data_IF_165241162819
#
_entry.id   IF_165241162819
#
_cell.length_a   1.000
_cell.length_b   1.000
_cell.length_c   1.000
_cell.angle_alpha   90.00
_cell.angle_beta   90.00
_cell.angle_gamma   90.00
#
_symmetry.space_group_name_H-M   'P 1'
#
loop_
_entity.id
_entity.type
_entity.pdbx_description
1 polymer ?
#
# COMPACT_ATOMS: atom_id res chain seq x y z
N UNK A 1 -1.21 3.15 -48.09
CA UNK A 1 -2.03 3.42 -46.45
C UNK A 1 0.20 2.99 -46.47
N UNK A 2 0.69 4.01 -46.01
CA UNK A 2 1.99 3.74 -45.38
C UNK A 2 2.37 3.34 -44.38
N UNK A 3 3.16 3.71 -43.67
CA UNK A 3 3.77 2.97 -42.37
C UNK A 3 2.79 2.74 -41.80
N UNK A 4 1.49 3.02 -41.20
CA UNK A 4 0.61 2.84 -40.81
C UNK A 4 -0.01 1.26 -41.03
N UNK A 5 0.12 0.82 -41.99
CA UNK A 5 -0.09 -1.18 -42.06
C UNK A 5 0.55 -1.78 -41.53
N UNK A 6 1.77 -1.63 -40.96
CA UNK A 6 2.51 -2.06 -39.61
C UNK A 6 1.43 -2.11 -38.58
N UNK A 7 1.59 -0.60 -38.31
CA UNK A 7 1.00 -0.07 -36.87
C UNK A 7 -0.42 -0.88 -36.87
N UNK A 8 -1.13 -0.75 -37.93
CA UNK A 8 -2.81 -1.38 -37.36
C UNK A 8 -2.65 -2.76 -37.26
N UNK A 9 -1.77 -3.67 -38.11
CA UNK A 9 -1.26 -5.57 -38.20
C UNK A 9 -0.85 -5.48 -36.78
N UNK A 10 -0.12 -4.72 -36.15
CA UNK A 10 0.24 -4.83 -34.50
C UNK A 10 -0.98 -4.39 -33.66
N UNK A 11 -1.27 -3.67 -34.04
CA UNK A 11 -2.28 -3.25 -32.68
C UNK A 11 -3.33 -4.77 -33.07
N UNK A 12 -3.85 -4.70 -34.11
CA UNK A 12 -4.51 -6.42 -34.25
C UNK A 12 -4.40 -7.51 -33.34
N UNK A 13 -2.56 -7.46 -34.01
CA UNK A 13 -2.05 -8.76 -32.85
C UNK A 13 -1.93 -8.61 -31.78
N UNK A 14 -2.13 -7.38 -31.13
CA UNK A 14 -1.94 -7.19 -29.87
C UNK A 14 -3.18 -7.41 -28.90
N UNK A 15 -4.61 -7.18 -29.98
CA UNK A 15 -5.95 -7.36 -29.11
C UNK A 15 -6.04 -8.56 -29.36
N UNK A 16 -5.90 -9.26 -30.12
CA UNK A 16 -5.89 -10.90 -30.23
C UNK A 16 -4.50 -12.00 -28.51
N UNK A 17 -3.95 -10.93 -28.60
CA UNK A 17 -3.01 -11.46 -27.62
C UNK A 17 -3.41 -11.10 -26.35
N UNK A 18 -4.29 -10.08 -26.19
CA UNK A 18 -4.85 -10.00 -24.59
C UNK A 18 -6.30 -10.89 -24.87
N UNK A 19 -6.99 -10.82 -25.24
CA UNK A 19 -8.28 -11.49 -25.37
C UNK A 19 -7.84 -12.96 -25.04
N UNK A 20 -6.66 -13.64 -25.62
CA UNK A 20 -6.19 -14.92 -25.46
C UNK A 20 -5.85 -15.05 -23.77
N UNK A 21 -4.83 -13.94 -23.37
CA UNK A 21 -4.76 -13.80 -22.09
C UNK A 21 -5.62 -13.31 -20.94
N UNK A 22 -6.82 -12.85 -21.48
CA UNK A 22 -8.00 -12.34 -20.75
C UNK A 22 -8.56 -13.83 -20.20
N UNK A 23 -8.90 -14.66 -21.09
CA UNK A 23 -9.27 -16.06 -21.13
C UNK A 23 -8.48 -17.11 -20.64
N UNK A 24 -6.98 -16.91 -20.29
CA UNK A 24 -6.30 -17.77 -19.63
C UNK A 24 -6.33 -17.26 -18.34
N UNK A 25 -6.45 -15.92 -17.86
CA UNK A 25 -6.34 -14.94 -16.15
C UNK A 25 -7.90 -15.44 -15.59
N UNK A 26 -8.99 -15.70 -16.86
CA UNK A 26 -10.11 -15.71 -15.91
C UNK A 26 -10.24 -17.37 -15.31
N UNK A 27 -9.55 -18.47 -16.28
CA UNK A 27 -9.49 -19.56 -15.44
C UNK A 27 -8.35 -20.09 -14.40
N UNK A 28 -7.52 -19.79 -14.07
CA UNK A 28 -6.40 -19.20 -13.02
C UNK A 28 -6.39 -18.58 -12.42
N UNK A 29 -7.98 -17.61 -12.16
CA UNK A 29 -7.89 -16.62 -11.31
C UNK A 29 -8.85 -17.75 -10.16
N UNK A 30 -10.21 -18.24 -11.00
CA UNK A 30 -10.99 -19.17 -10.41
C UNK A 30 -10.38 -20.27 -9.56
N UNK A 31 -9.19 -20.73 -10.29
CA UNK A 31 -8.39 -22.17 -10.08
C UNK A 31 -7.58 -21.63 -8.75
N UNK A 32 -7.21 -20.78 -8.92
CA UNK A 32 -5.69 -20.32 -8.60
C UNK A 32 -5.89 -20.08 -6.80
N UNK A 33 -4.32 -20.22 -6.50
CA UNK A 33 -3.92 -19.61 -5.43
C UNK A 33 -3.67 -18.26 -5.17
N UNK A 34 -3.77 -17.81 -4.10
CA UNK A 34 -3.88 -16.23 -3.57
C UNK A 34 -2.88 -15.40 -4.33
N UNK A 35 -1.75 -16.23 -4.51
CA UNK A 35 -0.18 -15.73 -5.25
C UNK A 35 -0.78 -15.26 -6.63
N UNK A 36 -1.74 -16.60 -7.58
CA UNK A 36 -1.91 -16.68 -8.65
C UNK A 36 -2.86 -15.15 -9.01
N UNK A 37 -4.02 -15.54 -7.90
CA UNK A 37 -4.73 -14.14 -7.99
C UNK A 37 -4.12 -12.98 -8.34
N UNK A 38 -3.54 -12.75 -7.44
CA UNK A 38 -2.55 -11.33 -7.29
C UNK A 38 -1.51 -11.25 -8.57
N UNK A 39 -0.86 -12.43 -8.84
CA UNK A 39 -0.20 -12.43 -10.29
C UNK A 39 -1.08 -11.74 -11.23
N UNK A 40 -2.52 -12.37 -11.19
CA UNK A 40 -3.75 -12.17 -12.18
C UNK A 40 -3.76 -10.59 -12.54
N UNK A 41 -4.16 -10.43 -11.29
CA UNK A 41 -4.81 -8.77 -11.04
C UNK A 41 -3.62 -7.99 -11.05
N UNK A 42 -2.90 -8.04 -10.69
CA UNK A 42 -1.58 -7.22 -11.12
C UNK A 42 -1.01 -7.13 -13.34
N UNK A 43 -1.33 -8.19 -13.39
CA UNK A 43 -0.69 -8.39 -15.22
C UNK A 43 -1.82 -7.63 -15.47
N UNK A 44 -3.16 -7.79 -14.94
CA UNK A 44 -4.53 -6.86 -15.84
C UNK A 44 -3.76 -5.72 -15.85
N UNK A 45 -4.01 -5.07 -14.61
CA UNK A 45 -3.72 -3.44 -14.28
C UNK A 45 -2.22 -2.95 -14.93
N UNK A 46 -0.87 -3.61 -15.05
CA UNK A 46 0.02 -3.55 -16.05
C UNK A 46 -0.54 -2.95 -17.48
N UNK A 47 -1.15 -4.30 -17.64
CA UNK A 47 -1.61 -4.36 -19.42
C UNK A 47 -2.64 -3.20 -19.38
N UNK A 48 -3.30 -2.87 -18.72
CA UNK A 48 -4.39 -1.65 -19.10
C UNK A 48 -3.43 -0.21 -18.64
N UNK A 49 -2.48 0.39 -18.06
CA UNK A 49 -1.77 1.22 -17.87
C UNK A 49 -0.64 1.08 -19.11
N UNK A 50 -0.41 0.74 -19.60
CA UNK A 50 0.58 0.32 -20.59
C UNK A 50 -0.16 0.83 -22.22
N UNK A 51 -1.63 0.22 -21.96
CA UNK A 51 -2.81 0.91 -23.58
C UNK A 51 -2.87 2.16 -23.06
N UNK A 52 -2.79 2.56 -21.56
CA UNK A 52 -3.46 3.40 -21.86
C UNK A 52 -2.61 4.97 -21.72
N UNK A 53 -1.15 4.21 -21.83
CA UNK A 53 0.58 5.64 -21.84
C UNK A 53 0.27 5.41 -23.64
N UNK A 54 0.37 4.22 -24.41
CA UNK A 54 0.25 4.32 -25.95
C UNK A 54 -0.92 4.75 -26.07
N UNK A 55 -2.06 5.16 -25.80
CA UNK A 55 -3.46 5.80 -26.26
C UNK A 55 -2.84 7.27 -25.79
N UNK A 56 -2.61 8.10 -24.84
CA UNK A 56 -1.77 9.45 -24.28
C UNK A 56 -0.72 9.33 -25.02
N UNK A 57 0.32 8.94 -25.59
CA UNK A 57 0.99 9.22 -26.47
C UNK A 57 0.57 9.28 -28.15
N UNK A 58 -0.52 8.77 -28.30
CA UNK A 58 -1.20 8.78 -30.15
C UNK A 58 -2.05 10.35 -29.64
N UNK A 59 -2.58 10.20 -28.70
CA UNK A 59 -3.40 11.49 -28.62
C UNK A 59 -2.66 12.89 -28.57
N UNK A 60 -1.40 12.93 -27.82
CA UNK A 60 -0.60 14.15 -27.85
C UNK A 60 0.38 14.35 -29.36
N UNK A 61 0.29 13.10 -30.42
CA UNK A 61 0.86 13.33 -31.14
C UNK A 61 -0.32 14.06 -32.47
N UNK A 62 -1.96 13.34 -32.26
CA UNK A 62 -2.70 13.91 -32.66
C UNK A 62 -2.65 15.19 -32.52
N UNK A 63 -3.18 15.96 -31.04
CA UNK A 63 -3.08 17.36 -30.88
C UNK A 63 -1.84 18.23 -31.38
N UNK A 64 -0.72 17.69 -31.47
CA UNK A 64 0.28 18.37 -32.31
C UNK A 64 -0.03 18.96 -33.87
N UNK A 65 -0.10 17.58 -34.62
CA UNK A 65 -0.94 17.64 -36.09
C UNK A 65 -1.85 18.78 -35.86
N UNK A 66 -2.75 18.68 -35.22
CA UNK A 66 -3.64 19.58 -34.98
C UNK A 66 -3.67 21.12 -35.09
N UNK A 67 -2.61 21.69 -34.00
CA UNK A 67 -1.97 22.59 -33.27
C UNK A 67 -1.15 23.16 -34.61
N UNK A 68 0.03 22.61 -35.44
CA UNK A 68 0.14 23.09 -36.66
C UNK A 68 -0.70 23.01 -37.90
N UNK A 69 -1.55 22.14 -37.96
CA UNK A 69 -2.65 22.44 -39.11
C UNK A 69 -3.62 24.04 -38.81
N UNK A 70 -3.62 24.06 -37.47
CA UNK A 70 -3.94 25.50 -37.14
C UNK A 70 -3.37 26.65 -37.11
N UNK A 71 -1.68 26.95 -37.04
CA UNK A 71 -0.68 27.70 -37.24
C UNK A 71 -0.24 27.46 -38.76
N UNK A 72 -0.29 26.96 -39.42
CA UNK A 72 -0.54 26.82 -41.08
C UNK A 72 -1.44 28.00 -41.66
N UNK A 73 -2.48 27.52 -41.22
CA UNK A 73 -4.15 28.48 -41.66
C UNK A 73 -3.57 29.34 -40.99
N UNK A 74 -3.55 30.10 -39.78
CA UNK A 74 -3.37 31.25 -39.09
C UNK A 74 -1.91 32.51 -40.40
N UNK A 75 -0.72 31.75 -40.21
CA UNK A 75 0.38 31.88 -41.55
C UNK A 75 0.07 32.06 -42.79
N UNK A 76 -0.88 31.57 -43.41
CA UNK A 76 -1.36 32.21 -44.91
C UNK A 76 -2.43 33.24 -44.30
N UNK A 77 -2.90 33.36 -43.53
CA UNK A 77 -4.44 34.46 -43.31
C UNK A 77 -3.38 36.10 -43.50
N UNK A 78 -2.34 35.56 -43.08
CA UNK A 78 -1.32 36.71 -42.84
C UNK A 78 -0.55 37.56 -43.93
N UNK A 79 -0.39 37.01 -45.04
CA UNK A 79 0.44 36.59 -46.26
C UNK A 79 -0.45 37.69 -47.10
N UNK A 80 -1.90 38.07 -47.06
CA UNK A 80 -2.83 38.42 -48.18
C UNK A 80 -2.89 40.15 -47.86
N UNK A 81 -2.13 41.16 -46.92
CA UNK A 81 -1.84 42.06 -47.12
C UNK A 81 -0.18 42.59 -47.16
N UNK A 82 0.21 43.50 -48.08
CA UNK A 82 0.81 44.43 -48.04
C UNK A 82 2.28 44.10 -48.57
N UNK A 83 2.46 43.95 -50.55
CA UNK A 83 3.79 44.34 -51.15
C UNK A 83 4.50 45.61 -50.78
N UNK A 84 5.93 45.39 -50.71
CA UNK A 84 6.51 46.34 -51.52
C UNK A 84 7.94 46.89 -50.58
N UNK A 85 9.44 46.54 -51.22
CA UNK A 85 10.91 46.94 -51.49
C UNK A 85 11.37 46.67 -49.74
N UNK A 86 12.65 46.30 -49.93
CA UNK A 86 13.71 46.02 -50.58
C UNK A 86 14.96 45.65 -50.07
N UNK A 87 15.72 44.74 -50.78
CA UNK A 87 17.39 44.76 -50.82
C UNK A 87 18.63 44.57 -49.85
N UNK A 88 18.88 43.70 -49.87
CA UNK A 88 19.93 43.05 -49.49
C UNK A 88 21.24 44.03 -48.61
N UNK A 89 21.98 43.25 -47.62
CA UNK A 89 23.20 43.42 -46.79
C UNK A 89 24.20 44.63 -46.37
N UNK A 90 24.48 44.44 -45.66
CA UNK A 90 25.94 44.82 -45.38
C UNK A 90 26.19 45.40 -44.05
N UNK A 91 27.70 44.63 -43.59
CA UNK A 91 28.34 45.34 -42.67
C UNK A 91 28.28 45.03 -40.75
N UNK A 92 29.17 44.72 -40.37
CA UNK A 92 29.96 44.58 -39.16
C UNK A 92 30.80 45.53 -39.08
N UNK A 93 31.19 46.69 -37.76
CA UNK A 93 31.94 45.33 -36.40
C UNK A 93 32.42 46.67 -35.24
N UNK A 94 32.74 45.90 -34.06
CA UNK A 94 34.55 46.90 -33.31
C UNK A 94 34.16 46.77 -32.11
N UNK A 95 34.58 46.39 -30.89
CA UNK A 95 34.83 46.15 -29.55
C UNK A 95 36.15 47.59 -29.70
N UNK A 96 36.01 48.74 -28.49
CA UNK A 96 37.16 47.97 -27.42
C UNK A 96 36.77 48.18 -25.99
N UNK A 97 37.64 47.17 -24.81
CA UNK A 97 38.13 47.61 -23.55
C UNK A 97 37.43 48.44 -22.88
N UNK A 98 38.10 48.95 -21.67
CA UNK A 98 38.17 47.53 -20.35
C UNK A 98 38.11 48.40 -18.96
N UNK A 99 36.85 48.20 -17.87
CA UNK A 99 37.83 49.02 -16.85
C UNK A 99 36.92 47.63 -15.31
N UNK A 100 37.81 47.68 -14.76
CA UNK A 100 38.24 46.56 -13.33
C UNK A 100 37.85 47.02 -12.33
N UNK A 101 37.47 45.66 -11.31
CA UNK A 101 37.66 46.07 -9.61
C UNK A 101 36.50 46.26 -9.38
N UNK A 102 35.80 45.37 -8.24
CA UNK A 102 36.05 44.37 -7.03
C UNK A 102 35.36 43.20 -6.40
N UNK A 103 35.96 42.23 -6.40
CA UNK A 103 35.32 41.58 -4.81
C UNK A 103 33.89 41.37 -4.42
N UNK A 104 33.23 40.21 -4.47
CA UNK A 104 32.69 39.59 -3.28
C UNK A 104 32.50 38.21 -3.56
N UNK A 105 33.66 37.04 -3.39
CA UNK A 105 33.10 35.98 -2.96
C UNK A 105 32.35 35.17 -2.05
N UNK A 106 30.89 35.08 -1.87
CA UNK A 106 30.53 34.07 -0.96
C UNK A 106 30.42 33.08 -1.10
N UNK A 107 31.05 31.90 -1.05
CA UNK A 107 31.26 30.44 -1.00
C UNK A 107 29.76 29.97 -0.30
N UNK A 108 29.07 29.66 -1.38
CA UNK A 108 28.05 28.26 -0.81
C UNK A 108 27.55 27.19 -1.88
N UNK A 109 29.14 26.18 -1.20
CA UNK A 109 28.78 24.49 -1.99
C UNK A 109 27.48 24.14 -2.15
N UNK A 110 27.35 23.92 -3.73
CA UNK A 110 26.79 22.74 -4.14
C UNK A 110 27.42 22.27 -5.79
N UNK A 111 27.78 21.87 -5.66
CA UNK A 111 28.42 20.60 -7.08
C UNK A 111 26.68 20.52 -7.43
N UNK A 112 26.01 21.16 -8.43
CA UNK A 112 24.91 20.51 -8.62
C UNK A 112 24.95 19.68 -10.35
N UNK A 113 25.72 18.78 -10.56
CA UNK A 113 25.98 17.75 -11.67
C UNK A 113 24.49 17.40 -11.48
N UNK A 114 23.62 17.86 -12.98
CA UNK A 114 22.59 17.31 -13.43
C UNK A 114 22.61 15.84 -12.99
N UNK A 115 21.97 15.29 -12.22
CA UNK A 115 21.56 14.17 -12.12
C UNK A 115 20.69 13.85 -13.07
N UNK A 116 21.01 13.52 -14.41
CA UNK A 116 20.11 13.15 -15.59
C UNK A 116 18.83 12.50 -15.34
N UNK A 117 17.69 12.66 -16.00
CA UNK A 117 16.50 11.73 -15.39
C UNK A 117 16.63 10.29 -15.43
N UNK A 118 17.45 9.29 -15.93
CA UNK A 118 18.22 8.54 -15.61
C UNK A 118 19.08 7.90 -14.80
N UNK A 119 19.66 8.85 -13.68
CA UNK A 119 20.24 9.20 -12.19
C UNK A 119 18.95 8.92 -11.67
N UNK A 120 17.43 9.56 -11.67
CA UNK A 120 16.83 9.84 -10.39
C UNK A 120 16.10 8.61 -11.14
N UNK A 121 15.32 8.11 -12.30
CA UNK A 121 14.86 6.41 -12.52
C UNK A 121 15.87 5.82 -11.46
N UNK A 122 17.13 5.58 -12.16
CA UNK A 122 18.26 4.69 -11.40
C UNK A 122 17.33 4.43 -9.56
N UNK A 123 18.23 5.93 -9.35
CA UNK A 123 17.66 6.07 -7.68
C UNK A 123 15.97 5.42 -7.14
N UNK A 124 14.99 5.82 -7.95
CA UNK A 124 13.87 5.70 -8.06
C UNK A 124 13.42 3.82 -7.89
N UNK A 125 13.94 3.34 -9.09
CA UNK A 125 14.32 2.08 -8.78
C UNK A 125 14.82 1.03 -7.81
N UNK A 126 15.76 1.99 -7.20
CA UNK A 126 16.54 0.91 -6.03
C UNK A 126 15.60 2.02 -5.10
N UNK A 127 15.05 2.54 -4.68
CA UNK A 127 14.39 2.81 -3.56
C UNK A 127 13.06 2.05 -3.25
N UNK A 128 12.36 1.60 -4.96
CA UNK A 128 11.49 0.71 -5.11
C UNK A 128 11.26 -0.43 -4.37
N UNK A 129 12.95 -0.87 -5.48
CA UNK A 129 13.54 -2.22 -5.14
C UNK A 129 13.69 -2.72 -3.56
N UNK A 130 14.32 -1.42 -2.73
CA UNK A 130 14.41 -1.77 -1.45
C UNK A 130 13.24 -1.67 -0.36
N UNK A 131 12.19 -1.16 -0.65
CA UNK A 131 10.78 -0.65 -0.52
C UNK A 131 9.99 -2.14 -0.78
N UNK A 132 9.80 -2.51 -1.77
CA UNK A 132 9.58 -4.19 -1.88
C UNK A 132 10.37 -5.32 -1.29
N UNK A 133 11.58 -5.30 -1.21
CA UNK A 133 12.27 -5.49 -0.45
C UNK A 133 11.90 -5.49 1.13
N UNK A 134 11.56 -4.46 1.86
CA UNK A 134 11.03 -4.02 2.71
C UNK A 134 9.67 -4.82 3.02
N UNK A 135 9.29 -4.25 2.07
CA UNK A 135 7.72 -4.75 2.42
C UNK A 135 7.53 -6.25 1.98
N UNK A 136 7.80 -6.59 1.37
CA UNK A 136 7.93 -8.14 0.53
C UNK A 136 8.33 -8.75 2.15
N UNK A 137 9.89 -8.54 2.77
CA UNK A 137 10.81 -9.10 3.84
C UNK A 137 10.10 -9.37 4.83
N UNK A 138 9.40 -8.24 5.05
CA UNK A 138 8.68 -7.73 6.16
C UNK A 138 7.04 -8.78 6.25
N UNK A 139 6.29 -8.82 4.97
CA UNK A 139 5.69 -9.41 4.65
C UNK A 139 5.89 -11.41 4.96
N UNK A 140 6.69 -11.43 3.97
CA UNK A 140 6.87 -13.17 4.04
C UNK A 140 7.85 -13.40 5.55
N UNK A 141 8.51 -12.50 6.38
CA UNK A 141 8.33 -13.44 7.77
C UNK A 141 7.25 -12.72 8.06
N UNK A 142 6.12 -11.78 8.23
CA UNK A 142 4.77 -12.10 8.80
C UNK A 142 4.19 -13.15 8.26
N UNK A 143 4.02 -13.42 7.14
CA UNK A 143 3.50 -14.70 6.45
C UNK A 143 3.28 -15.80 7.22
N UNK A 144 4.14 -16.09 8.26
CA UNK A 144 3.87 -17.27 9.22
C UNK A 144 3.07 -17.30 10.69
N UNK A 145 2.96 -16.29 11.17
CA UNK A 145 2.56 -15.84 12.48
C UNK A 145 0.88 -14.95 12.52
N UNK A 146 0.16 -15.61 12.50
CA UNK A 146 -1.24 -15.03 12.85
C UNK A 146 -1.64 -15.17 14.28
N UNK A 147 -2.05 -14.16 15.06
CA UNK A 147 -2.46 -14.86 16.47
C UNK A 147 -4.10 -14.51 16.46
N UNK A 148 -4.70 -16.09 17.40
CA UNK A 148 -6.02 -16.04 17.08
C UNK A 148 -6.61 -14.93 18.09
N UNK A 149 -6.94 -14.01 18.07
CA UNK A 149 -7.68 -12.68 19.36
C UNK A 149 -8.97 -13.58 19.81
N UNK A 150 -9.35 -13.84 21.19
CA UNK A 150 -10.67 -13.48 21.13
C UNK A 150 -10.84 -12.64 22.39
N UNK A 151 -12.38 -11.61 22.07
CA UNK A 151 -12.44 -10.70 22.82
C UNK A 151 -13.85 -10.93 23.35
N UNK A 152 -14.30 -11.22 24.65
CA UNK A 152 -15.20 -11.56 25.27
C UNK A 152 -15.79 -10.53 26.09
N UNK A 153 -17.15 -9.87 25.88
CA UNK A 153 -17.73 -9.24 26.77
C UNK A 153 -18.61 -10.11 27.73
N UNK A 154 -18.68 -9.19 28.66
CA UNK A 154 -19.44 -10.20 30.02
C UNK A 154 -20.03 -8.67 30.95
N UNK A 155 -21.33 -8.99 31.11
CA UNK A 155 -21.86 -7.97 32.15
C UNK A 155 -22.54 -8.34 33.09
N UNK A 156 -21.84 -8.31 34.30
CA UNK A 156 -22.12 -8.97 35.81
C UNK A 156 -22.97 -8.45 36.37
N UNK A 157 -23.76 -8.70 37.31
CA UNK A 157 -24.32 -8.05 38.14
C UNK A 157 -23.85 -7.72 39.20
N UNK A 158 -24.64 -6.19 39.71
CA UNK A 158 -24.28 -5.46 40.28
C UNK A 158 -23.89 -5.92 42.27
N UNK A 159 -24.80 -6.80 42.53
CA UNK A 159 -24.65 -8.42 43.49
C UNK A 159 -24.01 -8.73 43.62
N UNK A 160 -22.88 -9.49 42.22
CA UNK A 160 -22.14 -10.63 42.38
C UNK A 160 -20.94 -10.21 41.37
N UNK A 161 -20.57 -8.63 41.43
CA UNK A 161 -19.63 -8.49 40.40
C UNK A 161 -18.51 -8.13 41.17
N UNK A 162 -18.13 -8.24 42.39
CA UNK A 162 -17.41 -8.69 43.38
C UNK A 162 -16.67 -9.79 43.36
N UNK A 163 -17.82 -11.25 43.23
CA UNK A 163 -17.22 -12.12 43.36
C UNK A 163 -16.81 -12.81 42.00
N UNK A 164 -17.48 -12.09 40.45
CA UNK A 164 -16.85 -11.82 39.51
C UNK A 164 -15.68 -11.25 39.04
N UNK A 165 -15.06 -9.85 39.65
CA UNK A 165 -13.79 -9.87 39.72
C UNK A 165 -12.20 -10.46 40.50
N UNK A 166 -12.98 -11.56 41.79
CA UNK A 166 -11.93 -11.96 41.95
C UNK A 166 -12.05 -12.85 41.60
N UNK A 167 -12.45 -13.72 40.83
CA UNK A 167 -12.50 -15.19 39.64
C UNK A 167 -12.21 -14.94 39.04
N UNK A 168 -12.40 -13.85 37.77
CA UNK A 168 -11.48 -12.91 36.74
C UNK A 168 -10.47 -12.83 37.03
N UNK A 169 -9.86 -12.27 38.00
CA UNK A 169 -8.40 -12.15 38.51
C UNK A 169 -7.33 -13.35 38.55
N UNK A 170 -7.89 -14.59 39.31
CA UNK A 170 -7.83 -15.89 39.38
C UNK A 170 -7.69 -16.27 38.09
N UNK A 171 -8.66 -16.59 36.96
CA UNK A 171 -8.72 -17.07 35.40
C UNK A 171 -7.42 -16.29 35.11
N UNK A 172 -6.72 -15.12 35.25
CA UNK A 172 -5.74 -14.24 34.24
C UNK A 172 -4.90 -14.21 34.50
N UNK A 173 -4.67 -14.62 36.33
CA UNK A 173 -3.31 -15.42 36.73
C UNK A 173 -3.33 -16.47 36.11
N UNK A 174 -4.12 -17.20 36.08
CA UNK A 174 -4.55 -18.70 35.70
C UNK A 174 -3.64 -18.92 34.09
N UNK A 175 -4.22 -17.97 33.07
CA UNK A 175 -3.92 -18.09 32.03
C UNK A 175 -2.66 -18.14 31.60
N UNK A 176 -2.30 -16.86 32.54
CA UNK A 176 -0.44 -16.09 32.04
C UNK A 176 0.60 -17.25 32.72
N UNK A 177 -0.04 -18.24 33.96
CA UNK A 177 1.21 -18.75 34.58
C UNK A 177 1.11 -19.78 33.52
N UNK A 178 0.00 -20.33 32.34
CA UNK A 178 0.48 -21.47 31.53
C UNK A 178 0.94 -21.19 30.52
N UNK A 179 1.21 -20.11 30.08
CA UNK A 179 2.33 -19.94 29.16
C UNK A 179 1.74 -20.36 27.52
N UNK A 180 0.64 -20.76 27.39
CA UNK A 180 -0.26 -21.55 25.93
C UNK A 180 -0.58 -19.97 25.95
N UNK A 181 -1.39 -18.79 26.14
CA UNK A 181 -1.27 -17.93 26.05
C UNK A 181 -0.51 -16.67 25.82
N UNK A 182 -0.64 -16.14 24.58
CA UNK A 182 0.59 -14.89 24.47
C UNK A 182 0.05 -13.70 25.44
N UNK A 183 -0.66 -13.52 25.64
CA UNK A 183 -1.84 -12.21 26.23
C UNK A 183 -2.68 -12.05 26.54
N UNK A 184 -2.94 -12.12 27.25
CA UNK A 184 -4.35 -11.69 28.56
C UNK A 184 -4.54 -10.45 28.60
N UNK A 185 -5.87 -10.05 28.80
CA UNK A 185 -6.06 -8.52 28.91
C UNK A 185 -7.04 -8.60 29.54
N UNK A 186 -7.82 -7.98 30.87
CA UNK A 186 -9.38 -7.61 31.04
C UNK A 186 -9.43 -5.63 31.36
N UNK A 187 -10.01 -5.56 30.71
CA UNK A 187 -10.67 -3.86 30.92
C UNK A 187 -12.58 -4.53 31.44
N UNK A 188 -12.25 -3.06 32.21
CA UNK A 188 -13.69 -2.83 33.35
C UNK A 188 -14.15 -1.47 32.50
N UNK A 189 -15.47 -1.53 32.22
CA UNK A 189 -15.90 -0.38 31.47
C UNK A 189 -16.74 0.42 32.42
N UNK A 190 -16.63 2.08 32.30
CA UNK A 190 -17.10 2.76 33.31
C UNK A 190 -18.47 2.68 33.62
N UNK A 191 -19.47 1.60 33.39
CA UNK A 191 -20.66 1.41 34.05
C UNK A 191 -20.07 0.36 35.24
N UNK A 192 -19.23 0.15 35.21
CA UNK A 192 -18.48 -0.58 36.43
C UNK A 192 -19.03 -1.94 36.34
N UNK A 193 -19.94 -2.57 35.77
CA UNK A 193 -20.23 -3.70 35.52
C UNK A 193 -20.48 -4.40 34.35
N UNK A 194 -20.07 -3.61 33.37
CA UNK A 194 -19.28 -4.92 31.85
C UNK A 194 -18.03 -4.76 32.18
N UNK A 195 -17.73 -5.97 31.82
CA UNK A 195 -16.11 -6.32 31.26
C UNK A 195 -15.52 -6.81 30.03
N UNK A 196 -14.58 -6.67 29.43
CA UNK A 196 -13.84 -6.87 28.32
C UNK A 196 -13.35 -7.53 28.22
N UNK A 197 -12.62 -8.83 28.26
CA UNK A 197 -11.66 -9.88 27.98
C UNK A 197 -11.12 -9.84 26.71
N UNK A 198 -9.60 -9.50 26.44
CA UNK A 198 -8.67 -9.99 25.33
C UNK A 198 -7.80 -11.17 25.91
N UNK A 199 -7.81 -12.22 24.65
CA UNK A 199 -7.43 -12.78 24.95
C UNK A 199 -6.20 -13.33 23.90
N UNK A 200 -5.26 -13.62 23.89
CA UNK A 200 -4.64 -13.92 22.23
C UNK A 200 -3.69 -15.43 22.35
N UNK A 201 -3.98 -16.06 21.42
CA UNK A 201 -3.90 -17.49 21.01
C UNK A 201 -2.95 -17.70 19.58
N UNK A 202 -2.36 -18.49 19.45
CA UNK A 202 -1.54 -18.60 18.75
C UNK A 202 -2.55 -19.67 17.44
N UNK A 203 -3.40 -20.53 18.02
CA UNK A 203 -3.97 -20.90 17.39
C UNK A 203 -5.81 -21.20 17.84
N UNK A 204 -6.70 -21.23 17.00
CA UNK A 204 -8.02 -21.35 17.36
C UNK A 204 -8.13 -22.88 17.95
N UNK A 205 -7.36 -23.55 17.81
CA UNK A 205 -7.58 -25.04 18.47
C UNK A 205 -6.82 -25.07 19.64
N UNK A 206 -5.72 -24.05 20.44
CA UNK A 206 -5.19 -23.83 21.74
C UNK A 206 -6.20 -23.30 22.52
N UNK A 207 -6.94 -22.50 21.83
CA UNK A 207 -7.81 -22.18 22.62
C UNK A 207 -9.36 -22.66 22.76
N UNK A 208 -9.53 -23.56 21.74
CA UNK A 208 -10.35 -24.59 22.15
C UNK A 208 -10.04 -25.50 23.46
N UNK A 209 -8.87 -25.76 23.21
CA UNK A 209 -8.12 -26.83 24.53
C UNK A 209 -8.44 -26.13 25.70
N UNK A 210 -7.72 -25.09 25.46
CA UNK A 210 -8.17 -23.82 27.05
C UNK A 210 -9.70 -23.70 27.63
N UNK A 211 -10.54 -23.83 26.18
CA UNK A 211 -12.14 -24.12 27.20
C UNK A 211 -12.35 -25.06 28.02
N UNK A 212 -11.71 -26.52 27.44
CA UNK A 212 -11.62 -27.73 28.21
C UNK A 212 -11.11 -27.67 29.35
N UNK A 213 -10.27 -26.65 29.59
CA UNK A 213 -9.01 -27.12 31.21
C UNK A 213 -9.98 -26.87 32.54
N UNK A 214 -9.47 -26.84 33.49
CA UNK A 214 -10.01 -27.06 34.81
C UNK A 214 -10.05 -25.47 35.19
N UNK A 215 -9.02 -24.82 35.17
CA UNK A 215 -9.27 -23.06 35.61
C UNK A 215 -10.78 -22.57 34.61
N UNK A 216 -10.84 -22.79 33.36
CA UNK A 216 -11.63 -21.81 31.96
C UNK A 216 -13.24 -22.66 32.61
N UNK A 217 -13.38 -23.65 33.09
CA UNK A 217 -14.60 -24.61 33.49
C UNK A 217 -15.23 -23.46 35.24
N UNK A 218 -13.81 -23.60 35.77
CA UNK A 218 -14.49 -23.29 36.85
C UNK A 218 -14.94 -21.81 36.79
N UNK A 219 -14.16 -21.37 35.75
CA UNK A 219 -14.69 -19.87 35.88
C UNK A 219 -15.73 -19.67 35.09
N UNK A 220 -16.53 -20.64 33.93
CA UNK A 220 -17.17 -20.69 33.43
C UNK A 220 -18.49 -20.83 34.21
N UNK A 221 -18.42 -21.63 34.97
CA UNK A 221 -19.26 -21.67 36.56
C UNK A 221 -20.11 -20.07 36.87
N UNK A 222 -18.81 -19.21 37.38
CA UNK A 222 -18.88 -18.51 38.10
C UNK A 222 -19.75 -17.25 37.27
N UNK A 223 -19.11 -17.20 35.81
CA UNK A 223 -20.14 -16.43 34.58
C UNK A 223 -22.03 -17.04 34.65
N UNK A 224 -21.82 -18.14 34.85
CA UNK A 224 -23.43 -18.51 34.52
C UNK A 224 -24.06 -18.14 36.17
N UNK A 225 -23.36 -17.94 37.26
CA UNK A 225 -23.88 -17.12 38.60
C UNK A 225 -23.71 -16.09 38.38
N UNK A 226 -23.04 -15.07 37.93
CA UNK A 226 -22.82 -13.85 37.96
C UNK A 226 -23.21 -12.89 36.84
N UNK A 227 -23.51 -13.16 35.78
CA UNK A 227 -23.84 -12.90 34.70
C UNK A 227 -25.01 -12.56 34.76
N UNK A 228 -25.38 -11.07 33.95
CA UNK A 228 -26.97 -10.72 34.29
C UNK A 228 -27.64 -10.96 32.67
N UNK A 229 -26.64 -11.80 31.55
CA UNK A 229 -26.67 -11.69 30.57
C UNK A 229 -25.52 -13.08 29.67
N UNK A 230 -26.05 -13.51 28.75
CA UNK A 230 -25.06 -14.51 27.72
C UNK A 230 -23.59 -13.48 27.67
N UNK A 231 -23.09 -13.93 27.46
CA UNK A 231 -21.66 -13.16 27.12
C UNK A 231 -21.32 -13.13 25.73
N UNK A 232 -20.85 -12.24 25.16
CA UNK A 232 -20.84 -11.97 23.84
C UNK A 232 -19.02 -12.01 23.14
N UNK A 233 -18.74 -13.19 22.16
CA UNK A 233 -17.89 -13.67 22.22
C UNK A 233 -17.47 -13.33 20.44
N UNK A 234 -16.16 -12.40 20.34
CA UNK A 234 -15.72 -12.12 18.72
C UNK A 234 -14.38 -12.36 18.88
N UNK A 235 -14.08 -13.53 17.59
CA UNK A 235 -12.86 -14.14 17.61
C UNK A 235 -12.56 -13.17 16.15
N UNK A 236 -11.09 -13.14 15.70
CA UNK A 236 -10.30 -12.85 14.81
C UNK A 236 -8.92 -12.68 14.45
N UNK A 237 -8.62 -13.43 13.52
CA UNK A 237 -7.12 -13.59 13.01
C UNK A 237 -6.08 -12.00 13.06
N UNK A 238 -5.22 -11.90 13.91
CA UNK A 238 -4.47 -10.67 14.03
C UNK A 238 -3.25 -10.79 13.46
N UNK A 239 -2.51 -10.10 12.73
CA UNK A 239 -1.31 -9.94 11.74
C UNK A 239 -0.17 -10.04 13.68
N UNK A 240 0.58 -11.10 13.83
CA UNK A 240 1.84 -11.08 14.66
C UNK A 240 2.84 -10.08 14.75
N UNK A 241 2.73 -8.97 15.22
CA UNK A 241 4.15 -8.10 15.21
C UNK A 241 4.98 -9.20 16.33
N UNK A 242 6.27 -9.36 15.89
CA UNK A 242 7.22 -10.07 16.75
C UNK A 242 7.68 -8.81 18.21
N UNK A 243 7.77 -9.32 18.99
CA UNK A 243 7.73 -8.83 20.69
C UNK A 243 8.87 -7.91 20.47
N UNK A 244 8.79 -6.90 20.50
CA UNK A 244 10.19 -5.80 20.95
C UNK A 244 10.40 -6.38 22.35
N UNK A 245 11.17 -7.17 22.59
CA UNK A 245 11.73 -6.97 23.81
C UNK A 245 11.61 -5.55 24.72
N UNK A 246 10.95 -5.22 24.83
CA UNK A 246 10.93 -3.94 26.18
C UNK A 246 11.76 -4.57 27.26
N UNK A 247 12.57 -4.41 27.86
CA UNK A 247 13.09 -5.39 28.96
C UNK A 247 12.87 -5.18 30.04
N UNK A 248 12.83 -6.67 30.62
CA UNK A 248 12.71 -6.60 31.97
C UNK A 248 13.63 -5.52 32.83
N UNK A 249 13.04 -4.40 33.30
CA UNK A 249 13.79 -4.47 34.51
C UNK A 249 14.27 -5.45 35.53
N UNK A 250 15.68 -5.26 35.55
CA UNK A 250 15.52 -6.69 36.84
C UNK A 250 16.00 -5.77 37.89
#
# INVERSE_FOLDING_TARGET
MGDYEDVLSSLETLNLSILKAMDYTKRVYERGTNVDQFVTRFLLKETANQIQSLLSSVESAVDAIDEQANQIRLCHNKTGQGMIDGWYEDSTPTYPASRTITKDVRKGSSDIKEEGLEALINRLAELIGRLENKVIHQTINLKNRYLFLVRQEMKASQKTVGEFCSSLKQYLKNVSSQGECFHVTAVRLPDMVTFVVYEFWDTEEEWKRHLQSGPCKAFQHVKVDTLTQPESISSVCVPAFPKRNIGRPK
#
